data_IF_643013340854
#
_entry.id   IF_643013340854
#
_cell.length_a   1.000
_cell.length_b   1.000
_cell.length_c   1.000
_cell.angle_alpha   90.00
_cell.angle_beta   90.00
_cell.angle_gamma   90.00
#
_symmetry.space_group_name_H-M   'P 1'
#
loop_
_entity.id
_entity.type
_entity.pdbx_description
1 polymer ?
#
# COMPACT_ATOMS: atom_id res chain seq x y z
N UNK A 1 -16.33 -8.57 15.54
CA UNK A 1 -15.15 -7.30 15.90
C UNK A 1 -14.03 -7.76 15.22
N UNK A 2 -13.34 -7.02 14.83
CA UNK A 2 -12.22 -7.49 14.03
C UNK A 2 -11.43 -6.69 14.93
N UNK A 3 -9.80 -8.19 14.70
CA UNK A 3 -8.24 -7.82 15.29
C UNK A 3 -7.88 -8.03 14.41
N UNK A 4 -6.79 -6.63 14.28
CA UNK A 4 -5.64 -6.72 13.27
C UNK A 4 -4.25 -6.29 13.99
N UNK A 5 -3.01 -6.85 13.67
CA UNK A 5 -1.76 -6.37 13.73
C UNK A 5 -0.94 -6.41 13.10
N UNK A 6 0.06 -5.90 12.92
CA UNK A 6 1.37 -6.00 11.97
C UNK A 6 2.56 -6.56 12.98
N UNK A 7 3.87 -7.36 11.57
CA UNK A 7 4.52 -8.49 12.01
C UNK A 7 5.06 -8.07 10.97
N UNK A 8 6.62 -7.76 11.02
CA UNK A 8 7.76 -7.65 9.97
C UNK A 8 9.23 -8.71 10.29
N UNK A 9 9.56 -9.64 9.84
CA UNK A 9 10.42 -10.60 9.88
C UNK A 9 11.27 -10.58 8.74
N UNK A 10 12.78 -10.94 9.23
CA UNK A 10 13.85 -10.90 7.72
C UNK A 10 13.71 -12.23 7.27
N UNK A 11 13.32 -13.10 7.88
CA UNK A 11 13.05 -14.72 7.85
C UNK A 11 14.89 -15.22 7.23
N UNK A 12 15.01 -16.50 6.88
CA UNK A 12 15.77 -17.23 6.78
C UNK A 12 16.98 -17.25 5.88
N UNK A 13 16.31 -16.25 4.70
CA UNK A 13 17.05 -16.51 3.15
C UNK A 13 17.43 -15.19 2.81
N UNK A 14 16.99 -14.07 3.92
CA UNK A 14 17.12 -12.70 3.59
C UNK A 14 18.07 -11.81 4.74
N UNK A 15 18.93 -11.04 4.14
CA UNK A 15 19.94 -10.28 5.02
C UNK A 15 19.09 -8.82 5.81
N UNK A 16 18.55 -8.80 5.07
CA UNK A 16 17.42 -7.08 5.46
C UNK A 16 15.76 -7.94 5.60
N UNK A 17 15.36 -7.18 5.83
CA UNK A 17 13.61 -7.04 6.00
C UNK A 17 12.95 -5.78 5.27
N UNK A 18 12.97 -5.88 3.98
CA UNK A 18 12.51 -4.84 3.32
C UNK A 18 10.88 -5.23 3.37
N UNK A 19 10.08 -5.60 4.07
CA UNK A 19 8.81 -5.80 4.79
C UNK A 19 8.44 -4.06 5.24
N UNK A 20 7.01 -3.57 4.92
CA UNK A 20 6.57 -2.96 6.13
C UNK A 20 5.02 -3.00 6.09
N UNK A 21 4.69 -2.44 7.23
CA UNK A 21 3.31 -2.61 7.19
C UNK A 21 2.38 -1.15 7.72
N UNK A 22 1.61 -1.34 7.81
CA UNK A 22 0.10 -0.09 8.70
C UNK A 22 -0.52 -0.93 9.05
N UNK A 23 -0.59 -0.48 10.35
CA UNK A 23 -2.03 -0.34 11.20
C UNK A 23 -2.54 0.72 11.93
N UNK A 24 -3.50 1.05 11.24
CA UNK A 24 -3.84 2.55 11.20
C UNK A 24 -5.55 2.18 11.36
N UNK A 25 -5.79 2.20 12.94
CA UNK A 25 -7.30 2.02 13.66
C UNK A 25 -7.94 3.70 13.46
N UNK A 26 -7.65 4.37 13.08
CA UNK A 26 -8.29 5.69 13.25
C UNK A 26 -8.99 5.46 12.06
N UNK A 27 -8.61 5.05 10.87
CA UNK A 27 -8.81 5.12 9.05
C UNK A 27 -9.46 3.70 8.72
N UNK A 28 -9.08 2.72 9.75
CA UNK A 28 -8.91 1.50 9.50
C UNK A 28 -8.70 0.80 8.32
N UNK A 29 -7.54 0.96 8.32
CA UNK A 29 -6.27 0.65 7.15
C UNK A 29 -5.32 0.00 7.53
N UNK A 30 -5.50 -1.63 6.99
CA UNK A 30 -4.57 -1.94 7.32
C UNK A 30 -3.41 -2.79 5.79
N UNK A 31 -2.57 -2.75 6.04
CA UNK A 31 -1.70 -3.25 5.05
C UNK A 31 -0.30 -3.57 4.97
N UNK A 32 0.22 -4.68 4.20
CA UNK A 32 1.27 -5.45 3.91
C UNK A 32 2.01 -5.06 3.21
N UNK A 33 3.24 -4.61 2.69
CA UNK A 33 3.49 -4.54 1.29
C UNK A 33 5.05 -5.21 1.80
N UNK A 34 5.73 -6.24 0.76
CA UNK A 34 6.95 -7.16 1.04
C UNK A 34 7.87 -6.43 -0.38
N UNK A 35 8.64 -5.80 -0.45
CA UNK A 35 9.59 -4.81 -0.82
C UNK A 35 10.71 -5.89 -1.27
N UNK A 36 11.42 -5.51 -2.79
CA UNK A 36 12.11 -6.32 -3.69
C UNK A 36 13.27 -5.51 -4.31
N UNK A 37 14.42 -5.70 -4.47
CA UNK A 37 15.10 -4.74 -4.63
C UNK A 37 17.07 -4.73 -3.92
N UNK A 38 18.11 -4.29 -5.36
CA UNK A 38 19.25 -4.50 -4.70
C UNK A 38 19.67 -3.06 -3.87
N UNK A 39 20.08 -3.45 -3.07
CA UNK A 39 20.96 -1.84 -2.10
C UNK A 39 19.67 -1.48 -1.47
N UNK A 40 19.01 -2.02 -0.65
CA UNK A 40 18.28 -1.79 0.10
C UNK A 40 16.88 -1.28 -0.34
N UNK A 41 16.74 -1.02 -1.82
CA UNK A 41 15.84 -0.69 -2.66
C UNK A 41 14.52 -0.93 -2.48
N UNK A 42 14.13 -2.60 -2.21
CA UNK A 42 12.98 -3.32 -1.63
C UNK A 42 12.71 -2.41 -0.13
N UNK A 43 13.05 -1.94 0.51
CA UNK A 43 12.62 -1.15 1.73
C UNK A 43 12.30 0.26 1.34
N UNK A 44 12.47 0.31 0.20
CA UNK A 44 12.73 2.28 -0.39
C UNK A 44 10.91 2.19 -0.77
N UNK A 45 11.11 0.97 -1.30
CA UNK A 45 9.62 0.94 -2.38
C UNK A 45 8.58 0.38 -1.83
N UNK A 46 8.72 -0.47 0.06
CA UNK A 46 7.27 -1.19 0.57
C UNK A 46 7.11 0.15 1.46
N UNK A 47 8.09 0.88 1.51
CA UNK A 47 8.20 2.06 2.60
C UNK A 47 7.25 3.55 1.35
N UNK A 48 7.71 3.55 0.60
CA UNK A 48 7.13 4.53 -0.51
C UNK A 48 5.66 4.01 -0.50
N UNK A 49 5.13 2.84 -0.70
CA UNK A 49 3.75 2.19 -1.19
C UNK A 49 3.43 2.49 0.48
N UNK A 50 3.64 1.75 1.62
CA UNK A 50 2.90 2.19 2.60
C UNK A 50 2.81 3.78 3.28
N UNK A 51 3.33 4.82 2.75
CA UNK A 51 3.22 6.35 3.08
C UNK A 51 2.15 7.04 2.44
N UNK A 52 2.62 5.92 1.11
CA UNK A 52 0.97 6.36 -0.57
C UNK A 52 0.05 5.95 0.08
N UNK A 53 -0.54 4.59 0.70
CA UNK A 53 -1.74 4.20 0.97
C UNK A 53 -2.08 5.28 2.47
N UNK A 54 -1.08 5.20 2.81
CA UNK A 54 -1.96 5.81 4.27
C UNK A 54 -2.31 7.16 4.36
N UNK A 55 -1.16 7.92 3.65
CA UNK A 55 -1.97 9.39 3.05
C UNK A 55 -3.06 9.36 1.89
N UNK A 56 -3.19 8.84 1.32
CA UNK A 56 -4.10 9.30 0.36
C UNK A 56 -5.79 8.55 0.88
N UNK A 57 -5.72 7.41 1.95
CA UNK A 57 -6.64 6.88 3.03
C UNK A 57 -7.01 7.79 3.83
N UNK A 58 -6.10 8.51 4.36
CA UNK A 58 -6.62 9.79 5.94
C UNK A 58 -7.28 10.51 5.02
N UNK A 59 -6.56 11.26 3.48
CA UNK A 59 -7.26 12.37 2.97
C UNK A 59 -8.72 12.27 2.81
N UNK A 60 -8.93 10.69 1.63
CA UNK A 60 -10.26 10.17 1.55
C UNK A 60 -10.71 10.46 2.93
N UNK A 61 -10.73 10.05 4.09
CA UNK A 61 -10.70 9.63 4.81
C UNK A 61 -11.43 11.02 5.54
N UNK A 62 -11.02 12.06 5.52
CA UNK A 62 -10.82 13.27 6.39
C UNK A 62 -12.05 14.61 5.66
N UNK A 63 -11.68 14.53 4.62
CA UNK A 63 -12.07 15.66 3.37
C UNK A 63 -13.03 15.06 2.74
N UNK A 64 -14.53 15.86 2.06
CA UNK A 64 -15.43 15.65 1.63
C UNK A 64 -15.03 15.47 -0.50
N UNK A 65 -14.20 16.44 -0.25
CA UNK A 65 -13.77 17.00 -1.83
C UNK A 65 -12.68 16.30 -2.29
N UNK A 66 -12.37 15.26 -2.91
CA UNK A 66 -10.85 14.80 -2.67
C UNK A 66 -10.97 14.81 -4.64
N UNK A 67 -9.76 14.86 -5.24
CA UNK A 67 -9.44 14.60 -6.25
C UNK A 67 -9.40 12.80 -6.96
N UNK A 68 -10.09 12.48 -7.95
CA UNK A 68 -10.01 10.91 -8.49
C UNK A 68 -9.20 10.28 -9.51
N UNK A 69 -7.88 10.69 -9.34
CA UNK A 69 -6.68 10.60 -10.60
C UNK A 69 -7.04 9.85 -11.26
N UNK A 70 -7.97 8.55 -11.09
CA UNK A 70 -8.05 7.38 -11.58
C UNK A 70 -9.30 7.17 -12.15
N UNK A 71 -10.40 8.47 -11.52
CA UNK A 71 -11.83 8.44 -11.78
C UNK A 71 -12.69 7.23 -10.82
N UNK A 72 -13.67 7.28 -10.97
CA UNK A 72 -14.93 6.22 -10.20
C UNK A 72 -15.25 4.68 -11.19
N UNK A 73 -15.23 3.95 -10.48
CA UNK A 73 -15.52 2.72 -10.51
C UNK A 73 -17.16 2.62 -10.21
N UNK A 74 -17.73 2.26 -10.91
CA UNK A 74 -19.60 2.59 -10.42
C UNK A 74 -19.69 1.16 -10.11
N UNK A 75 -18.93 0.11 -10.16
CA UNK A 75 -19.14 -1.44 -9.73
C UNK A 75 -18.31 -1.72 -8.35
N UNK A 76 -17.73 -0.51 -7.79
CA UNK A 76 -17.25 -0.78 -6.41
C UNK A 76 -17.87 0.02 -5.75
N UNK A 77 -17.56 -0.05 -4.49
CA UNK A 77 -17.91 0.81 -3.72
C UNK A 77 -17.15 1.81 -3.36
N UNK A 78 -17.33 2.68 -2.37
CA UNK A 78 -16.47 3.79 -2.10
C UNK A 78 -15.04 3.21 -1.45
N UNK A 79 -15.12 2.33 -0.70
CA UNK A 79 -13.94 2.12 0.10
C UNK A 79 -13.57 1.47 -1.13
N UNK A 80 -13.94 0.34 -1.97
CA UNK A 80 -13.02 -0.08 -3.05
C UNK A 80 -12.39 0.98 -3.46
N UNK A 81 -13.20 2.16 -4.10
CA UNK A 81 -12.66 2.95 -5.37
C UNK A 81 -11.58 3.51 -3.90
N UNK A 82 -11.89 4.17 -2.75
CA UNK A 82 -10.48 4.32 -2.03
C UNK A 82 -9.39 4.07 -2.43
N UNK A 83 -9.52 2.37 -1.85
CA UNK A 83 -8.24 1.39 -2.16
C UNK A 83 -7.87 1.16 -3.57
N UNK A 84 -8.61 1.10 -4.30
CA UNK A 84 -7.90 0.94 -5.36
C UNK A 84 -6.87 2.03 -6.23
N UNK A 85 -7.21 3.24 -5.81
CA UNK A 85 -6.92 4.55 -6.20
C UNK A 85 -5.59 4.66 -5.14
N UNK A 86 -5.60 4.14 -3.82
CA UNK A 86 -4.43 4.46 -3.17
C UNK A 86 -3.39 3.27 -3.73
N UNK A 87 -3.77 2.35 -4.29
CA UNK A 87 -2.91 1.26 -4.65
C UNK A 87 -2.49 1.38 -5.89
N UNK A 88 -2.86 2.40 -6.67
CA UNK A 88 -2.50 2.66 -8.09
C UNK A 88 -1.41 3.86 -7.67
N UNK A 89 -2.01 4.69 -6.89
CA UNK A 89 -1.00 5.84 -6.69
C UNK A 89 0.28 5.52 -6.00
N UNK A 90 0.44 4.69 -5.26
CA UNK A 90 1.51 3.98 -5.00
C UNK A 90 2.63 2.93 -5.43
N UNK A 91 1.66 2.21 -6.43
CA UNK A 91 2.42 1.56 -7.76
C UNK A 91 3.28 2.64 -8.57
N UNK A 92 2.58 3.75 -8.98
CA UNK A 92 2.72 4.82 -9.91
C UNK A 92 4.03 5.75 -9.27
N UNK A 93 4.27 5.61 -8.12
CA UNK A 93 5.11 6.06 -7.42
C UNK A 93 6.35 5.57 -7.54
N UNK A 94 6.38 4.14 -6.72
CA UNK A 94 7.29 3.36 -6.87
C UNK A 94 8.32 3.35 -8.28
N UNK A 95 7.38 3.07 -9.18
CA UNK A 95 7.51 2.72 -10.48
C UNK A 95 8.56 4.14 -10.71
N UNK A 96 7.62 5.33 -10.87
CA UNK A 96 8.67 6.22 -11.08
C UNK A 96 10.22 6.46 -10.37
N UNK A 97 9.71 5.88 -9.36
CA UNK A 97 11.19 6.50 -8.27
C UNK A 97 12.48 5.52 -8.78
N UNK A 98 11.65 4.10 -9.44
CA UNK A 98 12.35 3.06 -9.77
C UNK A 98 13.63 3.49 -11.75
N UNK A 99 12.68 4.63 -12.16
CA UNK A 99 13.02 4.53 -13.73
C UNK A 99 14.04 6.02 -13.29
N UNK A 100 13.62 6.72 -12.37
CA UNK A 100 14.61 7.97 -11.95
C UNK A 100 15.91 8.12 -11.64
N UNK A 101 15.92 7.22 -10.73
CA UNK A 101 17.47 6.75 -10.10
C UNK A 101 17.85 4.91 -10.05
N UNK A 102 19.39 5.45 -10.41
CA UNK A 102 19.75 3.80 -11.20
C UNK A 102 19.87 3.22 -9.44
N UNK A 103 19.83 3.51 -8.64
CA UNK A 103 20.09 3.08 -7.23
C UNK A 103 18.80 2.27 -6.43
N UNK A 104 17.79 2.54 -7.74
CA UNK A 104 16.41 1.63 -7.45
C UNK A 104 16.10 1.41 -8.65
N UNK A 105 16.72 1.27 -9.65
CA UNK A 105 16.28 0.29 -10.88
C UNK A 105 15.72 -0.91 -10.15
N UNK A 106 14.44 -1.59 -10.92
CA UNK A 106 14.00 -2.61 -10.52
C UNK A 106 13.60 -3.09 -9.06
N UNK A 107 13.40 -1.96 -8.70
CA UNK A 107 12.66 -2.17 -7.09
C UNK A 107 11.35 -2.09 -7.34
N UNK A 108 10.71 -2.97 -6.56
CA UNK A 108 8.90 -2.93 -6.47
C UNK A 108 8.88 -3.67 -4.64
N UNK A 109 7.11 -3.44 -4.85
CA UNK A 109 7.07 -3.94 -3.95
C UNK A 109 5.03 -4.83 -4.10
N UNK A 110 5.00 -5.75 -3.10
CA UNK A 110 3.70 -6.09 -3.18
C UNK A 110 3.13 -5.24 -2.14
N UNK A 111 1.76 -5.49 -2.87
CA UNK A 111 1.00 -4.63 -1.25
C UNK A 111 -0.59 -5.80 -1.51
N UNK A 112 -0.85 -5.70 -0.21
CA UNK A 112 -2.37 -6.21 0.37
C UNK A 112 -2.96 -5.28 1.42
N UNK A 113 -3.73 -5.05 1.13
CA UNK A 113 -4.34 -3.90 2.37
C UNK A 113 -5.70 -4.42 1.97
N UNK A 114 -6.50 -3.91 3.19
CA UNK A 114 -7.82 -3.87 3.61
C UNK A 114 -8.51 -2.50 4.30
N UNK A 115 -9.26 -2.40 3.75
CA UNK A 115 -10.42 -1.22 4.68
C UNK A 115 -11.38 -1.78 5.47
N UNK A 116 -11.52 -1.42 6.57
CA UNK A 116 -12.76 -1.69 7.64
C UNK A 116 -13.91 -0.56 7.92
N UNK A 117 -15.11 -0.86 7.12
CA UNK A 117 -16.35 0.13 7.54
C UNK A 117 -17.45 -0.86 7.80
N UNK A 118 -17.56 -0.50 9.42
CA UNK A 118 -18.59 -1.60 9.82
C UNK A 118 -18.63 -2.76 10.09
N UNK A 119 -19.64 -3.63 9.53
CA UNK A 119 -19.27 -5.13 9.22
C UNK A 119 -18.57 -5.39 7.72
N UNK A 120 -18.13 -4.37 6.92
CA UNK A 120 -17.72 -5.04 6.14
C UNK A 120 -16.32 -4.25 5.31
N UNK A 121 -15.11 -5.44 5.47
CA UNK A 121 -13.91 -5.51 4.79
C UNK A 121 -13.83 -5.20 3.40
N UNK A 122 -12.83 -4.25 2.91
CA UNK A 122 -12.86 -4.42 1.41
C UNK A 122 -11.07 -4.52 1.28
N UNK A 123 -10.97 -5.58 0.28
CA UNK A 123 -9.59 -6.21 0.47
C UNK A 123 -9.25 -6.05 -1.18
N UNK A 124 -7.43 -5.48 -1.07
CA UNK A 124 -6.80 -5.23 -2.36
C UNK A 124 -5.79 -5.32 -2.35
N UNK A 125 -5.02 -5.70 -3.58
CA UNK A 125 -3.89 -6.20 -3.54
C UNK A 125 -3.12 -5.59 -4.80
N UNK A 126 -2.16 -5.48 -4.95
CA UNK A 126 -0.88 -5.74 -6.61
C UNK A 126 0.20 -6.55 -5.92
N UNK A 127 0.67 -6.82 -7.45
CA UNK A 127 2.07 -7.60 -7.13
C UNK A 127 1.91 -9.04 -7.54
N UNK A 128 2.87 -9.68 -7.12
CA UNK A 128 3.28 -11.21 -7.09
C UNK A 128 2.49 -11.51 -5.33
N UNK A 129 2.08 -10.80 -4.46
CA UNK A 129 1.08 -10.72 -3.61
C UNK A 129 0.54 -12.46 -3.99
N UNK A 130 1.34 -13.58 -3.07
CA UNK A 130 0.76 -14.55 -3.02
C UNK A 130 0.21 -15.30 -1.97
#
# INVERSE_FOLDING_TARGET
>A
MIEAFGHSDVGRRRKLNEDNFVVDVDTSLYAVCDGMGGHNAGEVASKMAIETLESFIQKSHNEKEITWPYGLETELSFDGNRLKTAIKLANKRVYKAADNREDYTGMGTTVVAALVSGNVATLGSAGDSR
#
